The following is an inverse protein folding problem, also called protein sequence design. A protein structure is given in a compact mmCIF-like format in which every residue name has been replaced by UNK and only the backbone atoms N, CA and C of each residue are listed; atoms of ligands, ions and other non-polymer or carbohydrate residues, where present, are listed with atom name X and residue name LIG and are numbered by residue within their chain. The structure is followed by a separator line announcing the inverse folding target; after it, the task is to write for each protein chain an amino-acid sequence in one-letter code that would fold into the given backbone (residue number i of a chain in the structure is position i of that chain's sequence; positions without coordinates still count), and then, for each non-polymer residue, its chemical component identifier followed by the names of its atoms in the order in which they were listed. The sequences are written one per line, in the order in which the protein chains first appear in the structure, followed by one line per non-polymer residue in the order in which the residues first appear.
data_IF_977341273379
#
_entry.id   IF_977341273379
#
_cell.length_a   1.000
_cell.length_b   1.000
_cell.length_c   1.000
_cell.angle_alpha   90.00
_cell.angle_beta   90.00
_cell.angle_gamma   90.00
#
_symmetry.space_group_name_H-M   'P 1'
#
loop_
_entity.id
_entity.type
_entity.pdbx_description
1 polymer ?
#
# COMPACT_ATOMS: atom_id res chain seq x y z
N UNK A 1 -28.93 -29.41 -28.99
CA UNK A 1 -28.00 -30.36 -28.93
C UNK A 1 -28.79 -31.91 -29.01
N UNK A 2 -28.37 -32.63 -30.18
CA UNK A 2 -28.83 -34.07 -30.83
C UNK A 2 -29.90 -34.71 -29.86
N UNK A 3 -31.07 -34.87 -30.34
CA UNK A 3 -31.77 -36.42 -29.14
C UNK A 3 -30.95 -37.49 -29.22
N UNK A 4 -30.10 -37.85 -29.73
CA UNK A 4 -28.71 -38.77 -29.44
C UNK A 4 -28.05 -38.50 -28.12
N UNK A 5 -27.82 -37.60 -28.02
CA UNK A 5 -26.86 -36.97 -26.59
C UNK A 5 -27.74 -37.03 -25.46
N UNK A 6 -28.79 -36.69 -25.45
CA UNK A 6 -29.86 -37.35 -24.21
C UNK A 6 -30.25 -38.23 -23.71
N UNK A 7 -30.41 -38.97 -24.91
CA UNK A 7 -30.56 -40.34 -25.11
C UNK A 7 -30.07 -41.34 -23.94
N UNK A 8 -28.68 -40.88 -24.49
CA UNK A 8 -27.40 -41.64 -24.11
C UNK A 8 -26.65 -41.16 -22.81
N UNK A 9 -27.30 -40.29 -22.35
CA UNK A 9 -26.82 -39.64 -21.42
C UNK A 9 -28.01 -40.51 -20.18
N UNK A 10 -29.19 -40.77 -20.28
CA UNK A 10 -30.47 -41.23 -19.66
C UNK A 10 -29.64 -42.47 -19.41
N UNK A 11 -29.88 -43.52 -20.70
CA UNK A 11 -29.56 -44.59 -20.45
C UNK A 11 -27.93 -45.41 -19.63
N UNK A 12 -27.02 -44.19 -19.98
CA UNK A 12 -25.37 -43.80 -19.51
C UNK A 12 -25.65 -44.14 -17.82
N UNK A 13 -26.75 -43.25 -17.47
CA UNK A 13 -26.89 -42.72 -15.79
C UNK A 13 -27.83 -44.07 -15.51
N UNK A 14 -28.67 -44.23 -15.73
CA UNK A 14 -29.67 -45.49 -15.62
C UNK A 14 -28.98 -46.81 -15.20
N UNK A 15 -28.09 -47.02 -16.32
CA UNK A 15 -26.90 -47.98 -16.11
C UNK A 15 -26.02 -48.02 -14.96
N UNK A 16 -25.56 -47.13 -15.18
CA UNK A 16 -24.33 -46.58 -13.73
C UNK A 16 -25.07 -46.54 -12.58
N UNK A 17 -26.40 -46.36 -12.29
CA UNK A 17 -27.04 -45.79 -11.26
C UNK A 17 -27.83 -47.57 -10.76
N UNK A 18 -27.99 -48.69 -11.44
CA UNK A 18 -28.27 -50.10 -11.29
C UNK A 18 -26.74 -50.47 -10.95
N UNK A 19 -26.22 -50.65 -11.90
CA UNK A 19 -24.72 -50.52 -11.22
C UNK A 19 -24.13 -50.60 -9.56
N UNK A 20 -24.15 -49.70 -9.45
CA UNK A 20 -23.61 -48.69 -7.99
C UNK A 20 -24.69 -49.59 -7.27
N UNK A 21 -26.10 -49.57 -7.20
CA UNK A 21 -26.62 -50.37 -6.66
C UNK A 21 -26.80 -51.83 -6.11
N UNK A 22 -26.28 -52.32 -7.21
CA UNK A 22 -25.92 -53.87 -7.48
C UNK A 22 -24.39 -54.20 -6.69
N UNK A 23 -23.54 -53.44 -6.73
CA UNK A 23 -22.04 -53.26 -6.18
C UNK A 23 -22.58 -52.43 -4.83
N UNK A 24 -23.28 -52.45 -4.50
CA UNK A 24 -23.48 -51.36 -3.01
C UNK A 24 -23.59 -52.77 -1.75
N UNK A 25 -23.72 -53.99 -1.86
CA UNK A 25 -23.49 -54.69 -0.99
C UNK A 25 -22.22 -55.51 -1.18
N UNK A 26 -21.72 -55.10 -2.03
CA UNK A 26 -19.96 -55.63 -2.39
C UNK A 26 -19.31 -54.40 -1.66
N UNK A 27 -19.32 -53.11 -1.47
CA UNK A 27 -18.77 -52.27 -1.26
C UNK A 27 -19.14 -52.17 0.47
N UNK A 28 -20.56 -52.59 0.97
CA UNK A 28 -20.93 -52.81 2.27
C UNK A 28 -19.75 -53.68 3.03
N UNK A 29 -19.57 -55.00 2.33
CA UNK A 29 -18.58 -55.81 2.58
C UNK A 29 -17.07 -55.54 2.87
N UNK A 30 -16.84 -55.27 1.75
CA UNK A 30 -15.73 -54.89 1.63
C UNK A 30 -14.92 -53.71 2.75
N UNK A 31 -16.15 -52.65 3.22
CA UNK A 31 -16.12 -51.89 4.28
C UNK A 31 -16.15 -52.41 5.75
N UNK A 32 -17.04 -53.56 5.65
CA UNK A 32 -17.28 -54.35 6.74
C UNK A 32 -15.81 -54.83 7.42
N UNK A 33 -15.01 -55.80 6.22
CA UNK A 33 -14.00 -56.27 6.33
C UNK A 33 -12.68 -55.30 6.37
N UNK A 34 -12.96 -54.16 6.03
CA UNK A 34 -11.63 -53.43 6.11
C UNK A 34 -11.60 -52.40 7.31
N UNK A 35 -12.86 -52.41 8.16
CA UNK A 35 -13.28 -51.06 8.85
C UNK A 35 -12.00 -51.89 10.18
N UNK A 36 -12.41 -53.39 10.53
CA UNK A 36 -11.61 -53.73 11.59
C UNK A 36 -9.87 -53.66 11.30
N UNK A 37 -8.92 -53.79 10.29
CA UNK A 37 -8.19 -53.94 9.98
C UNK A 37 -7.54 -52.37 9.85
N UNK A 38 -8.09 -51.43 9.28
CA UNK A 38 -7.95 -49.85 9.42
C UNK A 38 -7.90 -49.36 11.20
N UNK A 39 -9.41 -49.83 11.73
CA UNK A 39 -9.31 -49.45 13.20
C UNK A 39 -7.72 -50.03 13.82
N UNK A 40 -7.41 -51.24 13.53
CA UNK A 40 -6.43 -51.97 14.51
C UNK A 40 -4.99 -51.15 14.29
N UNK A 41 -4.71 -50.80 12.37
CA UNK A 41 -3.19 -50.37 12.01
C UNK A 41 -3.18 -48.57 12.56
N UNK A 42 -4.15 -47.90 12.23
CA UNK A 42 -4.48 -46.39 12.16
C UNK A 42 -5.30 -45.61 13.17
N UNK A 43 -6.57 -46.77 14.14
CA UNK A 43 -7.01 -45.58 14.83
C UNK A 43 -6.39 -46.10 16.57
N UNK A 44 -6.21 -47.44 17.10
CA UNK A 44 -5.84 -48.02 17.85
C UNK A 44 -4.26 -47.88 18.25
N UNK A 45 -3.47 -47.60 17.44
CA UNK A 45 -2.06 -47.26 17.36
C UNK A 45 -1.97 -46.18 17.60
N UNK A 46 -1.57 -45.78 19.14
CA UNK A 46 -0.87 -44.61 19.37
C UNK A 46 0.66 -44.47 18.96
N UNK A 47 0.66 -43.06 19.05
CA UNK A 47 2.07 -42.70 18.68
C UNK A 47 2.88 -41.66 20.09
N UNK A 48 1.81 -41.05 20.40
CA UNK A 48 1.85 -40.46 21.36
C UNK A 48 0.73 -40.57 22.53
N UNK A 49 1.00 -41.18 23.55
CA UNK A 49 0.15 -41.44 25.07
C UNK A 49 -0.09 -40.17 25.74
N UNK A 50 -1.48 -40.37 25.99
CA UNK A 50 -1.88 -39.18 26.37
C UNK A 50 -1.12 -37.99 27.84
N UNK A 51 -0.79 -36.84 27.54
CA UNK A 51 -0.19 -36.17 27.94
C UNK A 51 -0.97 -34.89 29.04
N UNK A 52 -0.73 -34.48 30.01
CA UNK A 52 -1.14 -33.41 30.37
C UNK A 52 -1.37 -31.61 29.73
N UNK A 53 -1.06 -31.64 28.19
CA UNK A 53 -1.57 -30.59 27.59
C UNK A 53 -1.64 -31.63 26.06
N UNK A 54 -1.95 -32.42 25.66
CA UNK A 54 -2.29 -32.95 24.42
C UNK A 54 -2.65 -34.43 24.78
N UNK A 55 -3.66 -34.72 24.05
CA UNK A 55 -4.70 -36.45 24.22
C UNK A 55 -3.79 -36.80 23.39
N UNK A 56 -4.43 -38.37 23.47
CA UNK A 56 -3.15 -39.42 22.53
C UNK A 56 -3.69 -39.18 21.18
N UNK A 57 -2.52 -39.52 20.36
CA UNK A 57 -2.53 -39.05 18.53
C UNK A 57 -2.65 -40.24 18.47
N UNK A 58 -3.17 -40.95 17.74
CA UNK A 58 -3.45 -42.22 16.36
C UNK A 58 -2.96 -41.68 15.76
N UNK A 59 -1.93 -42.71 14.66
CA UNK A 59 -1.58 -42.94 13.48
C UNK A 59 -2.76 -41.86 12.16
N UNK A 60 -3.52 -42.02 12.63
CA UNK A 60 -4.83 -42.00 11.95
C UNK A 60 -4.91 -40.10 11.78
N UNK A 61 -5.07 -39.43 13.34
CA UNK A 61 -5.08 -38.12 13.86
C UNK A 61 -3.57 -37.34 13.28
N UNK A 62 -2.34 -37.93 13.25
CA UNK A 62 -1.48 -37.27 12.36
C UNK A 62 -1.52 -37.21 11.15
N UNK A 63 -1.68 -38.24 10.33
CA UNK A 63 -2.19 -37.82 8.77
C UNK A 63 -3.40 -37.20 9.05
N UNK A 64 -4.53 -37.00 9.54
CA UNK A 64 -5.52 -35.73 9.27
C UNK A 64 -5.00 -34.46 9.81
N UNK A 65 -3.96 -34.46 10.75
CA UNK A 65 -3.25 -33.01 11.10
C UNK A 65 -2.55 -32.80 9.74
N UNK A 66 -1.77 -33.76 9.35
CA UNK A 66 -0.56 -33.36 8.53
C UNK A 66 -1.80 -32.64 6.90
N UNK A 67 -2.28 -33.51 6.61
CA UNK A 67 -3.26 -33.29 5.33
C UNK A 67 -4.28 -31.84 5.92
N UNK A 68 -4.79 -31.38 6.87
CA UNK A 68 -4.96 -30.08 7.68
C UNK A 68 -4.18 -29.01 7.92
N UNK A 69 -3.07 -28.88 8.24
CA UNK A 69 -1.73 -28.38 8.62
C UNK A 69 -1.70 -27.62 6.28
N UNK A 70 -2.04 -28.75 5.44
CA UNK A 70 -1.12 -28.36 3.93
C UNK A 70 -2.13 -27.82 3.17
N UNK A 71 -3.48 -27.81 3.41
CA UNK A 71 -4.92 -27.33 3.23
C UNK A 71 -4.84 -26.05 4.04
N UNK A 72 -4.61 -25.48 5.02
CA UNK A 72 -4.43 -24.73 6.23
C UNK A 72 -3.54 -23.93 5.33
N UNK A 73 -2.35 -24.37 4.86
CA UNK A 73 -1.44 -23.77 4.22
C UNK A 73 -1.32 -23.20 3.11
N UNK A 74 -1.97 -23.67 2.32
CA UNK A 74 -2.80 -23.22 0.77
C UNK A 74 -3.91 -21.84 0.72
N UNK A 75 -4.43 -22.19 1.69
CA UNK A 75 -5.28 -21.21 2.40
C UNK A 75 -4.74 -19.76 2.53
N UNK A 76 -3.74 -19.95 3.64
CA UNK A 76 -2.92 -19.12 3.97
C UNK A 76 -2.11 -18.17 2.73
N UNK A 77 -1.62 -18.84 1.73
CA UNK A 77 -0.79 -18.67 0.72
C UNK A 77 -1.78 -17.99 -0.43
N UNK A 78 -3.25 -18.12 -0.63
CA UNK A 78 -4.09 -17.28 -1.09
C UNK A 78 -4.70 -16.35 -0.36
N UNK A 79 -4.94 -16.68 0.85
CA UNK A 79 -5.09 -15.57 1.77
C UNK A 79 -4.20 -13.56 2.01
N UNK A 80 -2.74 -14.24 1.86
CA UNK A 80 -1.55 -13.93 1.71
C UNK A 80 -1.38 -12.76 0.64
N UNK A 81 -1.87 -13.40 -0.54
CA UNK A 81 -1.83 -12.24 -2.08
C UNK A 81 -2.71 -11.56 -2.11
N UNK A 82 -4.00 -12.15 -1.49
CA UNK A 82 -5.49 -11.33 -1.56
C UNK A 82 -4.68 -9.86 -0.56
N UNK A 83 -4.23 -10.09 0.77
CA UNK A 83 -3.86 -9.25 1.36
C UNK A 83 -2.68 -8.00 0.79
N UNK A 84 -1.98 -8.72 -0.33
CA UNK A 84 -0.88 -7.87 -0.60
C UNK A 84 -1.66 -6.62 -1.22
N UNK A 85 -3.15 -6.99 -2.21
CA UNK A 85 -3.89 -6.01 -3.19
C UNK A 85 -3.62 -4.45 -2.63
N UNK A 86 -4.43 -4.23 -1.39
CA UNK A 86 -4.28 -2.88 -1.12
C UNK A 86 -3.10 -2.12 -0.35
N UNK A 87 -2.14 -3.11 -0.42
CA UNK A 87 -0.60 -2.36 -0.50
C UNK A 87 0.09 -2.40 -1.71
N UNK A 88 -0.38 -2.97 -3.07
CA UNK A 88 -0.07 -1.77 -4.08
C UNK A 88 -0.92 -1.12 -4.58
N UNK A 89 -2.00 -0.55 -4.38
CA UNK A 89 -3.40 0.69 -3.76
C UNK A 89 -2.19 2.19 -4.77
N UNK A 90 -1.40 1.97 -5.00
CA UNK A 90 -0.35 2.73 -5.45
C UNK A 90 0.87 3.87 -5.17
N UNK A 91 1.94 3.97 -5.78
CA UNK A 91 3.44 4.40 -5.48
C UNK A 91 3.64 5.83 -4.18
N UNK A 92 2.08 6.96 -4.16
CA UNK A 92 1.87 7.44 -3.48
C UNK A 92 0.56 7.49 -2.29
N UNK A 93 0.61 6.87 -1.27
CA UNK A 93 -0.17 6.46 0.01
C UNK A 93 -1.39 8.19 0.02
N UNK A 94 -0.36 9.33 -0.12
CA UNK A 94 -1.27 10.32 -0.05
C UNK A 94 -2.39 10.70 -1.69
N UNK A 95 -2.13 9.99 -2.42
CA UNK A 95 -3.18 9.86 -3.94
C UNK A 95 -4.38 9.05 -3.18
N UNK A 96 -3.91 8.12 -2.94
CA UNK A 96 -5.12 6.77 -2.38
C UNK A 96 -5.72 8.23 -1.04
N UNK A 97 -5.13 8.27 -0.23
CA UNK A 97 -5.84 8.83 1.05
C UNK A 97 -6.59 10.14 0.23
N UNK A 98 -6.47 11.05 -0.47
CA UNK A 98 -7.35 12.00 -1.55
C UNK A 98 -8.46 11.26 -2.15
N UNK A 99 -7.70 10.44 -3.15
CA UNK A 99 -9.06 9.69 -4.06
C UNK A 99 -9.71 8.83 -2.89
N UNK A 100 -10.13 8.53 -1.59
CA UNK A 100 -10.88 7.74 -0.93
C UNK A 100 -11.30 8.68 0.29
N UNK A 101 -11.14 9.71 0.15
CA UNK A 101 -11.45 10.86 1.24
C UNK A 101 -10.85 10.31 2.09
N UNK A 102 -9.99 10.23 2.37
CA UNK A 102 -9.75 9.26 4.16
C UNK A 102 -7.83 10.53 4.36
N UNK A 103 -7.79 10.33 6.02
CA UNK A 103 -6.61 11.01 6.53
C UNK A 103 -5.52 10.01 5.83
N UNK A 104 -4.25 10.57 5.43
CA UNK A 104 -3.04 10.32 5.07
C UNK A 104 -2.44 8.78 6.26
N UNK A 105 -2.94 9.78 7.72
CA UNK A 105 -2.42 9.29 8.88
C UNK A 105 -3.61 7.37 8.91
N UNK A 106 -4.68 7.35 8.19
CA UNK A 106 -6.02 6.49 8.71
C UNK A 106 -5.27 5.24 7.20
N UNK A 107 -4.96 5.68 5.86
CA UNK A 107 -4.20 4.71 4.92
C UNK A 107 -2.68 4.40 5.26
N UNK A 108 -2.11 5.05 6.32
CA UNK A 108 -0.90 4.44 6.65
C UNK A 108 -1.66 3.20 7.24
N UNK A 109 -2.46 3.60 8.66
CA UNK A 109 -2.83 2.41 9.50
C UNK A 109 -3.62 1.23 9.27
N UNK A 110 -3.78 1.55 7.26
CA UNK A 110 -4.40 0.20 7.43
C UNK A 110 -3.28 -0.48 6.24
N UNK A 111 -2.31 0.24 5.81
CA UNK A 111 -1.13 -0.21 4.91
C UNK A 111 -0.01 -1.17 6.22
N UNK A 112 -0.29 -0.65 7.33
CA UNK A 112 0.82 -1.65 7.63
C UNK A 112 0.41 -2.44 8.13
N UNK A 113 -1.07 -2.88 9.16
CA UNK A 113 -1.62 -4.20 9.65
C UNK A 113 -1.25 -5.18 8.56
N UNK A 114 -2.05 -4.68 7.03
CA UNK A 114 -1.74 -5.65 5.72
C UNK A 114 -0.80 -6.03 5.19
N UNK A 115 0.03 -5.64 5.67
CA UNK A 115 1.47 -5.74 5.05
C UNK A 115 1.99 -7.22 6.14
N UNK A 116 1.93 -6.40 6.84
CA UNK A 116 2.17 -7.82 8.58
C UNK A 116 0.99 -9.05 8.28
N UNK A 117 -0.02 -8.68 8.22
CA UNK A 117 -0.67 -10.26 8.01
C UNK A 117 -0.38 -10.70 6.70
N UNK A 118 -0.37 -10.23 5.64
CA UNK A 118 0.25 -10.64 4.29
C UNK A 118 1.20 -11.30 4.41
N UNK A 119 2.53 -10.85 5.38
CA UNK A 119 3.55 -11.80 5.60
C UNK A 119 3.98 -12.74 6.79
N UNK A 120 2.82 -12.94 7.48
CA UNK A 120 2.93 -13.69 8.57
C UNK A 120 1.97 -15.06 7.89
N UNK A 121 0.97 -14.47 7.07
CA UNK A 121 0.29 -15.26 6.22
C UNK A 121 1.26 -16.59 5.01
N UNK A 122 1.97 -15.48 4.73
CA UNK A 122 2.92 -16.26 3.92
C UNK A 122 4.47 -17.01 4.45
N UNK A 123 4.64 -16.73 5.34
CA UNK A 123 5.23 -17.35 6.72
C UNK A 123 4.64 -18.90 7.01
N UNK A 124 3.57 -18.44 7.21
CA UNK A 124 2.48 -19.90 7.76
C UNK A 124 2.37 -20.80 6.50
N UNK A 125 2.23 -20.10 5.43
CA UNK A 125 2.46 -20.83 4.43
C UNK A 125 3.58 -21.55 4.23
N UNK A 126 4.85 -21.51 4.16
CA UNK A 126 6.26 -21.71 3.61
C UNK A 126 6.26 -22.85 4.87
N UNK A 127 6.17 -22.85 6.00
CA UNK A 127 6.57 -23.69 7.20
C UNK A 127 5.38 -24.41 6.78
N UNK A 128 4.24 -24.55 6.43
CA UNK A 128 2.83 -25.83 6.21
C UNK A 128 4.28 -26.69 5.22
N UNK A 129 3.62 -25.87 4.01
CA UNK A 129 4.96 -26.65 2.78
C UNK A 129 5.96 -27.24 3.09
N UNK A 130 6.89 -26.47 3.99
CA UNK A 130 7.97 -27.47 4.45
C UNK A 130 7.97 -28.19 5.19
N UNK A 131 6.85 -28.33 6.14
CA UNK A 131 7.03 -29.78 7.22
C UNK A 131 6.12 -30.84 6.57
N UNK A 132 5.08 -30.42 5.20
CA UNK A 132 4.65 -31.34 4.39
C UNK A 132 4.98 -32.21 3.70
N UNK A 133 5.97 -31.44 2.78
CA UNK A 133 6.92 -32.27 1.71
C UNK A 133 8.40 -32.47 1.91
N UNK A 134 8.59 -33.71 2.26
CA UNK A 134 10.07 -34.48 2.56
C UNK A 134 11.08 -33.47 1.66
N UNK A 135 11.08 -33.00 0.41
CA UNK A 135 11.85 -32.49 -0.12
C UNK A 135 11.57 -31.14 -1.17
N UNK A 136 12.29 -30.90 -1.04
CA UNK A 136 11.68 -29.38 -1.57
C UNK A 136 12.97 -28.26 -2.23
N UNK A 137 13.23 -28.46 -3.42
CA UNK A 137 14.76 -28.83 -4.11
C UNK A 137 14.58 -27.61 -4.67
N UNK A 138 15.59 -26.13 -4.41
CA UNK A 138 16.00 -24.80 -5.28
C UNK A 138 16.01 -25.18 -6.74
N UNK A 139 16.87 -26.13 -6.91
CA UNK A 139 16.74 -25.95 -8.78
C UNK A 139 15.66 -25.90 -9.35
N UNK A 140 14.64 -26.23 -8.61
CA UNK A 140 13.23 -25.93 -9.07
C UNK A 140 12.61 -24.44 -9.13
N UNK A 141 12.61 -23.34 -10.27
CA UNK A 141 12.49 -21.93 -10.19
C UNK A 141 10.99 -21.78 -9.26
N UNK A 142 9.66 -22.66 -9.48
CA UNK A 142 8.91 -22.18 -8.51
C UNK A 142 9.32 -22.15 -6.80
N UNK A 143 10.21 -22.94 -6.79
CA UNK A 143 10.71 -23.04 -5.24
C UNK A 143 11.66 -21.99 -5.16
N UNK A 144 12.64 -21.88 -5.75
CA UNK A 144 13.51 -20.81 -5.85
C UNK A 144 12.81 -19.42 -5.51
N UNK A 145 11.85 -19.09 -6.34
CA UNK A 145 11.16 -17.82 -6.15
C UNK A 145 9.88 -17.81 -4.95
N UNK A 146 9.89 -19.10 -3.99
CA UNK A 146 9.22 -19.43 -3.15
C UNK A 146 9.87 -18.41 -1.72
N UNK A 147 11.00 -18.87 -2.29
CA UNK A 147 12.11 -18.14 -1.22
C UNK A 147 12.68 -16.89 -1.13
N UNK A 148 12.65 -16.48 -2.45
CA UNK A 148 13.00 -15.09 -2.66
C UNK A 148 12.01 -14.01 -2.26
N UNK A 149 10.55 -14.96 -2.34
CA UNK A 149 9.31 -14.31 -2.34
C UNK A 149 9.42 -13.97 -0.95
N UNK A 150 9.49 -14.82 -0.18
CA UNK A 150 8.86 -15.33 1.36
C UNK A 150 10.30 -13.90 2.11
N UNK A 151 11.46 -14.24 1.45
CA UNK A 151 12.15 -13.47 1.90
C UNK A 151 12.67 -11.95 2.18
N UNK A 152 12.04 -11.57 0.76
CA UNK A 152 11.73 -10.34 0.45
C UNK A 152 10.46 -9.33 1.45
N UNK A 153 8.98 -10.35 1.75
CA UNK A 153 8.67 -9.72 2.68
C UNK A 153 8.94 -9.53 4.13
N UNK A 154 9.49 -10.51 4.30
CA UNK A 154 10.04 -10.37 6.13
C UNK A 154 11.38 -9.26 5.91
N UNK A 155 12.63 -9.50 4.90
CA UNK A 155 12.82 -7.86 4.81
C UNK A 155 11.90 -6.51 4.82
N UNK A 156 11.22 -6.39 4.43
CA UNK A 156 9.89 -5.09 4.23
C UNK A 156 9.62 -5.13 5.31
N UNK A 157 9.21 -5.83 6.18
CA UNK A 157 9.34 -5.98 7.26
C UNK A 157 10.31 -5.87 8.89
N UNK A 158 11.50 -5.96 8.60
CA UNK A 158 12.41 -5.93 8.75
C UNK A 158 12.66 -4.24 8.70
N UNK A 159 13.01 -4.27 8.32
CA UNK A 159 13.84 -2.73 7.64
C UNK A 159 12.48 -1.62 7.76
N UNK A 160 11.07 -1.88 8.20
CA UNK A 160 9.86 -1.23 8.78
C UNK A 160 9.87 -1.07 9.85
N UNK A 161 10.90 -1.41 10.91
CA UNK A 161 11.19 -1.40 12.25
C UNK A 161 11.36 0.21 12.52
N UNK A 162 11.22 0.76 13.71
CA UNK A 162 11.63 1.98 13.74
C UNK A 162 13.18 2.04 13.88
N UNK A 163 13.59 1.15 14.19
CA UNK A 163 15.08 1.39 14.56
C UNK A 163 15.92 1.83 12.94
N UNK A 164 15.30 1.48 11.91
CA UNK A 164 15.66 1.50 10.69
C UNK A 164 15.30 2.44 10.00
N UNK A 165 13.89 2.78 10.30
CA UNK A 165 12.97 3.93 9.80
C UNK A 165 13.56 5.23 10.19
N UNK A 166 14.21 5.49 11.10
CA UNK A 166 14.23 6.57 12.29
C UNK A 166 15.70 7.19 11.94
N UNK A 167 16.79 6.27 11.58
CA UNK A 167 18.62 6.29 11.13
C UNK A 167 18.77 7.07 9.76
N UNK A 168 17.52 6.17 8.94
CA UNK A 168 17.84 7.17 7.55
C UNK A 168 16.54 6.20 6.37
N UNK A 169 15.52 7.14 6.95
CA UNK A 169 14.34 7.22 6.47
C UNK A 169 14.34 7.38 4.53
N UNK A 170 15.20 7.85 4.09
CA UNK A 170 15.12 7.64 2.53
C UNK A 170 15.74 6.49 1.87
N UNK A 171 16.69 6.04 2.55
CA UNK A 171 17.24 4.74 2.17
C UNK A 171 16.12 3.77 2.61
N UNK A 172 15.36 3.63 3.73
CA UNK A 172 14.40 2.62 3.96
C UNK A 172 13.11 2.71 2.69
N UNK A 173 13.19 3.81 2.56
CA UNK A 173 11.61 4.03 1.15
C UNK A 173 12.31 3.31 0.41
N UNK A 174 13.35 3.54 -0.17
CA UNK A 174 14.04 3.01 -1.42
C UNK A 174 13.90 1.30 -1.57
N UNK A 175 14.52 1.06 -0.35
CA UNK A 175 14.66 -0.35 -0.17
C UNK A 175 13.16 -1.26 -0.34
N UNK A 176 12.23 -0.53 0.69
CA UNK A 176 10.86 -1.14 0.45
C UNK A 176 10.10 -0.99 -0.71
N UNK A 177 9.89 -0.19 -1.99
CA UNK A 177 9.40 -0.13 -2.98
C UNK A 177 10.24 -1.10 -3.71
N UNK A 178 12.07 -1.65 -3.75
CA UNK A 178 12.82 -2.44 -4.33
C UNK A 178 12.31 -3.75 -4.05
N UNK A 179 12.36 -3.88 -2.57
CA UNK A 179 11.91 -5.55 -2.53
C UNK A 179 10.42 -5.61 -2.37
N UNK A 180 9.73 -4.23 -2.59
CA UNK A 180 8.06 -4.84 -2.97
C UNK A 180 7.91 -5.18 -4.50
N UNK A 181 8.93 -4.48 -5.45
CA UNK A 181 8.71 -5.10 -6.51
C UNK A 181 9.31 -5.87 -6.75
N UNK A 182 10.37 -6.98 -6.30
CA UNK A 182 11.39 -8.23 -6.60
C UNK A 182 10.06 -9.20 -5.68
N UNK A 183 8.89 -8.93 -4.67
CA UNK A 183 8.18 -9.82 -3.53
C UNK A 183 7.15 -10.23 -5.30
N UNK A 184 6.57 -9.20 -5.36
CA UNK A 184 5.52 -8.93 -6.90
C UNK A 184 6.02 -10.17 -7.78
N UNK A 185 7.19 -9.73 -7.80
CA UNK A 185 7.88 -10.69 -9.20
C UNK A 185 8.33 -12.42 -8.98
N UNK A 186 8.37 -11.89 -7.61
CA UNK A 186 8.91 -13.44 -6.66
C UNK A 186 7.72 -14.48 -7.16
N UNK A 187 6.57 -13.65 -6.30
CA UNK A 187 5.42 -14.61 -6.40
C UNK A 187 4.96 -14.85 -8.12
N UNK A 188 4.81 -13.63 -8.91
CA UNK A 188 4.21 -14.19 -9.92
C UNK A 188 5.21 -15.54 -10.75
N UNK A 189 6.67 -15.45 -10.22
CA UNK A 189 6.95 -17.01 -10.89
C UNK A 189 6.79 -18.00 -9.94
N UNK A 190 7.23 -17.83 -8.45
CA UNK A 190 5.97 -18.83 -8.10
C UNK A 190 4.77 -19.62 -7.88
N UNK A 191 3.93 -18.86 -8.64
CA UNK A 191 2.59 -19.29 -8.87
C UNK A 191 2.57 -20.26 -10.52
N UNK A 192 2.32 -21.71 -9.91
CA UNK A 192 2.37 -22.27 -11.35
C UNK A 192 1.47 -21.76 -12.70
N UNK A 193 1.59 -22.13 -13.38
CA UNK A 193 1.01 -21.44 -15.12
C UNK A 193 -0.60 -22.61 -15.08
N UNK A 194 -0.50 -23.79 -14.30
CA UNK A 194 -1.64 -24.54 -14.46
C UNK A 194 -3.18 -23.95 -13.67
N UNK A 195 -2.52 -23.51 -12.80
CA UNK A 195 -3.33 -22.70 -11.63
C UNK A 195 -4.51 -20.64 -11.98
N UNK A 196 -5.05 -21.25 -12.57
CA UNK A 196 -5.48 -19.75 -12.97
C UNK A 196 -6.06 -18.93 -11.59
N UNK A 197 -6.38 -19.56 -10.47
CA UNK A 197 -7.13 -18.77 -9.43
C UNK A 197 -6.45 -17.98 -8.75
N UNK A 198 -5.12 -17.64 -8.39
CA UNK A 198 -3.84 -17.29 -7.13
C UNK A 198 -3.18 -16.48 -8.25
N UNK A 199 -3.49 -16.85 -10.06
CA UNK A 199 -2.51 -15.36 -10.94
C UNK A 199 -3.43 -14.56 -10.75
N UNK A 200 -4.87 -14.61 -10.70
CA UNK A 200 -6.00 -13.63 -10.88
C UNK A 200 -5.87 -12.28 -9.78
N UNK A 201 -5.10 -12.59 -8.58
CA UNK A 201 -5.04 -11.66 -7.71
C UNK A 201 -3.72 -10.96 -8.36
N UNK A 202 -2.67 -11.73 -8.63
CA UNK A 202 -1.66 -11.02 -8.94
C UNK A 202 -2.05 -10.11 -10.13
N UNK A 203 -2.23 -10.15 -10.89
CA UNK A 203 -3.55 -9.19 -12.23
C UNK A 203 -3.72 -8.62 -11.95
N UNK A 204 -4.63 -8.72 -10.89
CA UNK A 204 -5.31 -7.32 -9.92
C UNK A 204 -4.60 -6.49 -9.65
N UNK A 205 -3.58 -7.04 -8.41
CA UNK A 205 -2.57 -6.32 -7.65
C UNK A 205 -1.98 -5.16 -8.80
N UNK A 206 -1.46 -5.90 -9.83
CA UNK A 206 -0.51 -5.50 -11.02
C UNK A 206 -1.52 -4.48 -11.49
N UNK A 207 -2.71 -4.91 -12.06
CA UNK A 207 -3.62 -3.70 -13.03
C UNK A 207 -3.59 -2.78 -12.07
N UNK A 208 -3.94 -2.83 -10.75
CA UNK A 208 -4.85 -1.75 -9.73
C UNK A 208 -3.22 -0.75 -9.59
N UNK A 209 -1.77 -1.19 -9.34
CA UNK A 209 -0.94 -0.56 -9.35
C UNK A 209 -0.72 -0.08 -10.63
N UNK A 210 -0.58 -0.04 -11.76
CA UNK A 210 -0.05 0.00 -12.88
C UNK A 210 -1.33 1.65 -13.65
N UNK A 211 -2.55 1.41 -12.93
CA UNK A 211 -4.14 2.10 -13.11
C UNK A 211 -3.27 3.26 -12.43
N UNK A 212 -2.95 3.13 -11.00
CA UNK A 212 -3.05 4.22 -10.01
C UNK A 212 -1.51 4.96 -10.77
N UNK A 213 -0.29 4.22 -10.64
CA UNK A 213 0.57 5.34 -11.57
C UNK A 213 0.58 5.94 -12.87
N UNK A 214 -0.72 5.72 -13.33
CA UNK A 214 -0.62 6.13 -14.80
C UNK A 214 -2.08 7.60 -14.62
N UNK A 215 -2.84 7.05 -13.18
CA UNK A 215 -3.80 8.36 -12.65
C UNK A 215 -2.87 9.16 -12.06
N UNK A 216 -1.67 8.95 -11.01
CA UNK A 216 -1.26 9.58 -10.58
C UNK A 216 -0.13 10.30 -11.34
N UNK A 217 0.87 10.19 -12.60
CA UNK A 217 1.47 10.85 -13.67
C UNK A 217 0.47 11.61 -14.57
N UNK A 218 -0.77 11.07 -15.01
CA UNK A 218 -1.62 12.25 -15.20
C UNK A 218 -2.23 13.53 -14.72
N UNK A 219 -2.88 13.03 -13.14
CA UNK A 219 -3.01 14.30 -12.23
C UNK A 219 -1.66 14.94 -12.30
N UNK A 220 -0.34 15.06 -12.31
CA UNK A 220 0.98 15.42 -11.84
C UNK A 220 1.01 16.27 -13.17
N UNK A 221 0.59 15.80 -14.63
CA UNK A 221 0.97 16.96 -15.94
C UNK A 221 -0.17 17.41 -15.76
N UNK A 222 -1.47 17.05 -15.60
CA UNK A 222 -2.47 18.06 -15.59
C UNK A 222 -2.55 19.25 -14.44
N UNK A 223 -1.51 19.14 -13.21
CA UNK A 223 -1.35 20.09 -12.20
C UNK A 223 -0.45 21.27 -12.74
N UNK A 224 0.61 20.45 -12.79
CA UNK A 224 1.32 21.35 -13.53
C UNK A 224 1.79 21.76 -15.00
N UNK A 225 0.43 21.45 -15.95
CA UNK A 225 0.09 22.25 -16.75
C UNK A 225 0.90 21.79 -17.83
N UNK A 226 1.92 20.47 -17.75
CA UNK A 226 2.85 20.61 -18.74
C UNK A 226 2.25 20.27 -20.21
N UNK A 227 1.57 20.27 -20.72
CA UNK A 227 0.98 20.47 -22.30
C UNK A 227 0.75 22.09 -22.87
N UNK A 228 0.21 22.75 -21.77
CA UNK A 228 -0.43 24.05 -21.99
C UNK A 228 0.42 25.39 -21.67
N UNK A 229 1.48 25.03 -20.53
CA UNK A 229 1.62 25.84 -19.90
C UNK A 229 3.08 25.68 -19.57
N UNK A 230 4.22 26.88 -19.33
CA UNK A 230 5.37 26.51 -18.94
C UNK A 230 5.39 25.82 -17.44
N UNK A 231 6.27 25.15 -17.27
CA UNK A 231 6.70 24.53 -15.86
C UNK A 231 6.53 25.47 -14.51
N UNK A 232 6.20 25.18 -13.20
CA UNK A 232 6.30 26.32 -12.36
C UNK A 232 8.01 26.41 -11.87
N UNK A 233 8.27 27.26 -11.37
CA UNK A 233 9.10 28.32 -10.81
C UNK A 233 9.05 28.51 -9.73
N UNK A 234 10.62 28.04 -8.83
CA UNK A 234 10.51 28.12 -7.61
C UNK A 234 12.17 29.07 -7.54
N UNK A 235 11.33 30.32 -6.54
CA UNK A 235 12.48 30.95 -5.78
C UNK A 235 12.99 30.63 -4.44
N UNK A 236 14.11 30.10 -3.99
CA UNK A 236 14.27 29.48 -2.40
C UNK A 236 15.44 30.87 -2.29
N UNK A 237 14.69 31.07 -1.29
CA UNK A 237 15.78 31.94 0.23
C UNK A 237 16.10 31.30 1.38
N UNK A 238 16.86 31.79 1.94
CA UNK A 238 17.37 31.30 3.46
C UNK A 238 17.15 32.64 3.94
N UNK A 239 15.98 32.84 5.49
CA UNK A 239 15.85 33.46 6.63
C UNK A 239 16.29 32.74 7.60
N UNK A 240 16.91 33.23 8.52
CA UNK A 240 17.32 32.73 10.30
C UNK A 240 17.24 31.13 10.63
N UNK A 241 18.06 31.26 9.09
CA UNK A 241 17.98 29.12 9.72
C UNK A 241 17.15 28.45 8.98
N UNK A 242 16.47 29.22 8.26
CA UNK A 242 15.34 28.50 7.43
C UNK A 242 15.00 28.59 6.43
N UNK A 243 14.68 27.89 5.51
CA UNK A 243 14.36 27.74 4.02
C UNK A 243 12.73 28.38 3.77
N UNK A 244 12.60 29.56 3.02
CA UNK A 244 11.54 29.87 2.49
C UNK A 244 11.54 29.85 0.84
N UNK A 245 10.69 28.72 0.58
CA UNK A 245 10.51 28.66 -1.12
C UNK A 245 9.03 29.42 -1.52
N UNK A 246 9.42 29.85 -2.94
CA UNK A 246 8.41 30.65 -3.40
C UNK A 246 7.98 29.76 -4.83
N UNK A 247 6.94 28.93 -4.99
CA UNK A 247 6.31 28.69 -6.06
C UNK A 247 5.75 28.91 -6.80
N UNK A 248 6.20 29.55 -7.69
CA UNK A 248 5.38 30.41 -9.04
C UNK A 248 4.62 29.68 -10.07
N UNK A 249 3.20 29.70 -10.32
CA UNK A 249 2.95 28.33 -10.35
C UNK A 249 1.65 29.00 -11.63
N UNK A 250 1.81 28.64 -12.97
CA UNK A 250 1.17 29.08 -14.40
C UNK A 250 -0.36 28.96 -14.19
N UNK A 251 -0.59 27.94 -13.52
CA UNK A 251 -2.12 27.16 -13.53
C UNK A 251 -2.25 27.64 -12.01
N UNK A 252 -3.26 28.81 -11.56
CA UNK A 252 -3.89 29.00 -10.43
C UNK A 252 -4.25 27.79 -9.90
N UNK A 253 -3.19 27.54 -8.41
CA UNK A 253 -4.51 26.68 -7.09
C UNK A 253 -5.06 26.99 -6.43
N UNK A 254 -5.94 26.34 -5.73
CA UNK A 254 -6.82 26.69 -4.71
C UNK A 254 -6.27 25.68 -3.53
N UNK A 255 -6.05 26.27 -2.82
CA UNK A 255 -5.24 25.98 -1.49
C UNK A 255 -5.62 25.57 0.13
N UNK A 256 -6.50 25.24 0.71
CA UNK A 256 -7.05 25.16 1.67
C UNK A 256 -6.11 25.25 3.54
N UNK A 257 -6.47 25.83 4.21
CA UNK A 257 -5.14 25.71 5.15
C UNK A 257 -5.19 24.41 6.03
N UNK A 258 -3.76 24.11 6.18
CA UNK A 258 -3.16 22.58 6.68
C UNK A 258 -3.09 21.85 5.13
N UNK A 259 -3.70 22.14 3.93
CA UNK A 259 -3.00 21.27 2.97
C UNK A 259 -1.80 21.01 2.71
N UNK A 260 -0.98 20.43 1.68
CA UNK A 260 0.46 20.16 1.40
C UNK A 260 0.51 19.78 0.24
N UNK A 261 2.01 19.68 -0.65
CA UNK A 261 2.32 19.60 -1.16
C UNK A 261 3.58 18.44 -1.06
N UNK A 262 3.41 17.70 -2.46
CA UNK A 262 4.78 16.88 -2.61
C UNK A 262 5.50 17.51 -3.64
N UNK A 263 6.77 18.19 -3.53
CA UNK A 263 7.76 19.05 -4.33
C UNK A 263 8.95 18.03 -4.96
N UNK A 264 9.02 18.43 -6.09
CA UNK A 264 9.76 17.46 -6.72
C UNK A 264 10.99 18.49 -7.46
N UNK A 265 12.19 18.74 -7.06
CA UNK A 265 13.22 19.55 -7.63
C UNK A 265 14.35 19.20 -8.12
N UNK A 266 14.68 18.39 -9.36
CA UNK A 266 15.78 17.51 -9.60
C UNK A 266 17.30 18.40 -9.84
N UNK A 267 17.25 19.94 -10.01
CA UNK A 267 18.19 20.91 -10.06
C UNK A 267 18.78 20.97 -8.65
N UNK A 268 18.08 20.21 -7.57
CA UNK A 268 19.30 20.57 -6.58
C UNK A 268 20.08 19.53 -6.23
N UNK A 269 20.09 17.92 -6.25
CA UNK A 269 21.32 17.21 -6.56
C UNK A 269 20.57 16.25 -7.37
N UNK A 270 21.68 15.40 -7.69
CA UNK A 270 21.50 13.95 -8.75
C UNK A 270 20.31 12.88 -7.53
N UNK A 271 20.56 13.19 -6.13
CA UNK A 271 19.70 12.21 -5.50
C UNK A 271 18.37 12.70 -5.17
N UNK A 272 17.97 14.08 -5.29
CA UNK A 272 16.65 14.65 -5.27
C UNK A 272 15.73 14.03 -7.32
N UNK A 273 16.64 13.75 -7.41
CA UNK A 273 16.32 12.94 -9.04
C UNK A 273 15.18 12.17 -8.92
N UNK A 274 15.47 11.46 -7.73
CA UNK A 274 14.31 10.36 -7.28
C UNK A 274 13.96 10.50 -5.99
N UNK A 275 13.51 11.46 -5.41
CA UNK A 275 13.30 12.45 -4.49
C UNK A 275 12.03 13.05 -4.42
N UNK A 276 10.82 12.88 -3.85
CA UNK A 276 9.91 13.93 -3.53
C UNK A 276 9.47 14.36 -2.18
N UNK A 277 9.45 15.30 -1.39
CA UNK A 277 9.18 15.78 -0.40
C UNK A 277 7.38 16.61 0.04
N UNK A 278 7.31 15.97 1.25
CA UNK A 278 6.04 17.19 1.69
C UNK A 278 5.94 18.07 2.43
N UNK A 279 5.24 19.76 1.73
CA UNK A 279 5.57 20.54 2.83
C UNK A 279 3.94 21.00 2.80
N UNK A 280 3.83 21.62 3.83
CA UNK A 280 2.88 22.39 4.00
C UNK A 280 2.88 23.75 3.49
N UNK A 281 1.60 24.03 2.67
CA UNK A 281 1.47 24.97 2.15
C UNK A 281 1.19 26.34 2.68
N UNK A 282 2.06 27.37 3.39
CA UNK A 282 2.09 28.36 4.20
C UNK A 282 0.96 29.69 4.03
N UNK A 283 1.00 29.43 2.44
CA UNK A 283 -0.11 30.65 1.65
C UNK A 283 -1.30 30.50 2.26
N UNK A 284 -2.38 31.14 2.06
CA UNK A 284 -3.11 31.16 1.99
C UNK A 284 -4.41 32.63 1.25
N UNK A 285 -5.07 32.17 0.33
CA UNK A 285 -6.60 33.00 0.36
C UNK A 285 -7.64 32.51 -0.23
N UNK A 286 -8.29 32.99 -0.07
CA UNK A 286 -9.96 32.64 -0.49
C UNK A 286 -10.27 32.04 -1.96
N UNK A 287 -9.43 32.58 -3.13
CA UNK A 287 -9.27 32.43 -4.43
C UNK A 287 -8.51 31.54 -4.56
N UNK A 288 -7.98 31.02 -6.02
CA UNK A 288 -6.70 30.25 -6.80
C UNK A 288 -5.74 31.23 -6.51
N UNK A 289 -4.64 30.59 -6.02
CA UNK A 289 -3.10 31.54 -6.05
C UNK A 289 -2.33 31.14 -7.30
N UNK A 290 -1.60 32.28 -7.36
CA UNK A 290 0.00 31.76 -8.41
C UNK A 290 1.06 31.70 -8.29
N UNK A 291 1.40 31.92 -6.56
CA UNK A 291 2.52 31.80 -5.56
C UNK A 291 2.04 30.99 -4.40
N UNK A 292 2.54 29.98 -4.20
CA UNK A 292 2.67 28.82 -3.03
C UNK A 292 4.04 29.13 -2.00
N UNK A 293 3.78 29.99 -1.22
CA UNK A 293 4.79 29.72 0.16
C UNK A 293 5.09 28.30 1.00
N UNK A 294 5.69 27.92 0.55
CA UNK A 294 6.18 27.46 1.84
C UNK A 294 7.73 27.41 2.76
N UNK A 295 7.44 27.22 4.05
CA UNK A 295 8.16 27.05 5.08
C UNK A 295 9.13 26.06 6.16
N UNK A 296 10.24 25.95 5.40
CA UNK A 296 11.19 23.99 5.62
C UNK A 296 11.93 24.41 6.53
N UNK A 297 12.22 23.61 7.67
CA UNK A 297 13.25 23.21 8.32
C UNK A 297 14.28 22.68 7.36
N UNK A 298 15.42 23.25 7.77
CA UNK A 298 16.75 22.31 7.23
C UNK A 298 17.09 21.29 8.11
N UNK A 299 17.00 19.72 7.33
CA UNK A 299 17.17 19.08 8.13
C UNK A 299 17.87 17.77 7.57
N UNK A 300 18.65 16.40 7.22
CA UNK A 300 19.72 15.81 6.43
C UNK A 300 19.12 15.26 5.32
N UNK A 301 19.40 14.97 4.32
CA UNK A 301 18.98 14.87 2.50
C UNK A 301 18.49 16.18 1.90
N UNK A 302 17.74 16.03 1.34
CA UNK A 302 16.84 17.10 0.23
C UNK A 302 17.07 18.36 0.79
N UNK A 303 16.23 18.42 2.18
CA UNK A 303 16.65 19.81 2.89
C UNK A 303 17.57 20.70 3.44
N UNK A 304 18.74 19.78 3.78
CA UNK A 304 19.79 20.71 3.68
C UNK A 304 20.90 20.90 2.70
N UNK A 305 20.45 20.16 1.53
CA UNK A 305 21.33 20.04 0.07
C UNK A 305 20.64 21.42 -0.71
N UNK A 306 19.02 21.99 -0.48
CA UNK A 306 18.38 23.17 -0.30
C UNK A 306 18.92 24.28 0.30
N UNK A 307 19.27 23.94 1.43
CA UNK A 307 19.46 24.87 2.06
C UNK A 307 21.45 25.43 1.46
N UNK A 308 22.13 24.49 0.96
CA UNK A 308 23.53 24.37 0.57
C UNK A 308 23.21 25.39 -0.56
N UNK A 309 22.12 24.83 -1.75
CA UNK A 309 22.00 25.63 -3.22
C UNK A 309 22.01 27.30 -2.58
N UNK A 310 21.55 27.65 -2.24
CA UNK A 310 21.14 29.15 -1.63
C UNK A 310 22.10 29.70 -1.24
N UNK A 311 23.81 29.31 -0.36
CA UNK A 311 25.05 29.90 -0.10
C UNK A 311 24.65 31.02 0.64
N UNK A 312 25.05 32.31 0.28
CA UNK A 312 24.42 33.78 -0.09
C UNK A 312 23.66 34.32 -0.63
N UNK A 313 23.18 34.01 -1.40
CA UNK A 313 22.32 34.65 -2.38
C UNK A 313 20.97 33.74 -2.79
N UNK A 314 20.05 34.40 -3.21
CA UNK A 314 18.54 33.71 -3.48
C UNK A 314 18.70 33.26 -4.93
N UNK A 315 18.49 31.35 -4.75
CA UNK A 315 18.51 30.75 -6.26
C UNK A 315 16.78 31.22 -6.74
N UNK A 316 17.15 31.99 -7.90
CA UNK A 316 15.81 32.17 -8.63
C UNK A 316 15.92 31.17 -9.95
N UNK A 317 14.13 30.63 -10.19
CA UNK A 317 13.93 30.35 -11.21
C UNK A 317 14.12 28.78 -11.57
N UNK A 318 14.03 27.99 -10.46
CA UNK A 318 14.63 26.79 -10.32
C UNK A 318 13.60 25.87 -10.82
N UNK A 319 13.71 24.73 -11.55
CA UNK A 319 12.27 23.84 -12.01
C UNK A 319 12.15 23.23 -10.54
N UNK A 320 10.38 23.19 -10.74
CA UNK A 320 9.69 22.48 -9.46
C UNK A 320 8.66 22.24 -10.60
N UNK A 321 7.86 20.94 -9.73
CA UNK A 321 6.75 19.64 -10.32
C UNK A 321 6.57 19.82 -8.94
N UNK A 322 5.21 19.51 -9.11
CA UNK A 322 4.68 19.08 -7.86
C UNK A 322 3.41 18.19 -7.59
N UNK A 323 2.93 17.88 -6.59
CA UNK A 323 1.91 16.86 -6.31
C UNK A 323 0.87 17.52 -5.73
N UNK A 324 -0.54 17.51 -5.66
CA UNK A 324 -1.15 18.19 -4.73
C UNK A 324 -2.27 19.52 -5.20
N UNK A 325 -2.99 20.10 -4.55
CA UNK A 325 -3.18 20.12 -2.81
C UNK A 325 -3.42 18.39 -2.43
N UNK A 326 -2.54 17.94 -1.14
CA UNK A 326 -3.20 17.11 -0.72
C UNK A 326 -3.53 17.37 0.64
N UNK A 327 -4.47 16.48 1.30
CA UNK A 327 -4.79 16.45 2.86
C UNK A 327 -6.14 17.21 3.01
N UNK A 328 -6.78 17.46 3.98
CA UNK A 328 -8.19 17.99 4.19
C UNK A 328 -7.69 19.36 5.10
N UNK A 329 -8.16 20.54 4.54
CA UNK A 329 -8.44 21.23 5.38
C UNK A 329 -9.62 20.77 7.08
N UNK A 330 -8.61 21.21 8.38
CA UNK A 330 -10.05 21.36 9.35
C UNK A 330 -11.06 22.48 9.01
N UNK A 331 -12.55 22.65 9.63
CA UNK A 331 -12.96 23.51 9.62
C UNK A 331 -12.87 24.38 10.72
N UNK A 332 -12.99 25.80 10.57
CA UNK A 332 -12.54 26.67 11.60
C UNK A 332 -13.90 27.59 11.82
N UNK A 333 -14.53 27.68 10.56
CA UNK A 333 -15.83 28.65 10.87
C UNK A 333 -16.88 27.87 12.01
N UNK A 334 -16.69 26.80 12.66
CA UNK A 334 -18.37 26.60 13.62
C UNK A 334 -17.16 26.52 14.35
N UNK A 335 -16.28 27.03 15.08
CA UNK A 335 -15.66 26.85 16.53
C UNK A 335 -15.04 28.37 16.84
N UNK A 336 -15.93 28.77 18.27
CA UNK A 336 -15.43 29.85 18.75
C UNK A 336 -14.13 30.38 19.56
N UNK A 337 -13.55 29.02 19.75
CA UNK A 337 -12.48 29.46 20.06
C UNK A 337 -11.38 28.34 20.06
N UNK A 338 -10.67 28.61 19.04
CA UNK A 338 -9.40 28.04 18.72
C UNK A 338 -7.76 28.24 19.49
N UNK A 339 -7.05 27.19 19.78
CA UNK A 339 -6.14 27.02 20.34
C UNK A 339 -5.16 26.24 19.53
N UNK A 340 -3.94 26.95 19.15
CA UNK A 340 -3.05 26.55 18.16
C UNK A 340 -1.63 26.18 18.95
N UNK A 341 -1.62 24.66 19.00
CA UNK A 341 -0.27 24.49 19.89
C UNK A 341 0.78 24.18 18.83
N UNK A 342 1.73 24.74 18.98
CA UNK A 342 3.09 24.76 18.05
C UNK A 342 4.42 24.75 18.81
N UNK A 343 5.15 23.67 18.17
CA UNK A 343 6.77 23.52 18.56
C UNK A 343 7.62 23.74 17.77
N UNK A 344 8.59 24.27 17.71
CA UNK A 344 9.65 24.66 16.43
C UNK A 344 8.94 25.49 15.30
N UNK A 345 9.41 24.79 13.99
CA UNK A 345 9.02 24.64 12.67
C UNK A 345 7.73 24.17 11.98
N UNK A 346 6.94 23.30 13.57
CA UNK A 346 5.64 23.09 13.30
C UNK A 346 4.81 24.03 13.32
N UNK A 347 4.99 25.38 13.79
CA UNK A 347 3.90 26.33 13.38
C UNK A 347 3.84 26.58 11.93
N UNK A 348 4.78 26.00 10.98
CA UNK A 348 4.08 25.90 9.58
C UNK A 348 2.94 25.25 9.50
N UNK A 349 2.57 24.57 10.30
CA UNK A 349 1.25 23.69 9.97
C UNK A 349 -0.07 24.72 10.40
N UNK A 350 0.31 25.54 11.46
CA UNK A 350 -0.91 26.95 11.81
C UNK A 350 -0.87 27.83 10.92
N UNK A 351 0.50 28.30 10.51
CA UNK A 351 -0.01 30.06 9.56
C UNK A 351 -0.84 29.96 8.42
N UNK A 352 -1.35 29.13 7.78
CA UNK A 352 -2.07 29.17 6.71
C UNK A 352 -3.67 29.20 7.57
N UNK A 353 -4.06 28.87 8.58
CA UNK A 353 -4.95 28.55 9.34
C UNK A 353 -5.17 30.07 10.08
N UNK A 354 -4.07 30.66 10.49
CA UNK A 354 -3.70 31.86 11.27
C UNK A 354 -4.25 33.21 10.05
N UNK A 355 -3.59 32.80 8.79
CA UNK A 355 -3.73 33.87 7.50
C UNK A 355 -5.09 33.66 7.64
N UNK A 356 -5.90 32.10 7.31
CA UNK A 356 -7.30 31.90 6.72
C UNK A 356 -7.85 32.92 8.09
N UNK A 357 -8.00 32.91 9.65
CA UNK A 357 -8.49 33.31 10.32
C UNK A 357 -8.39 34.98 10.05
N UNK A 358 -7.57 35.75 10.02
CA UNK A 358 -7.36 37.16 9.55
C UNK A 358 -7.95 37.73 8.53
N UNK A 359 -7.78 37.14 7.66
CA UNK A 359 -7.80 37.46 6.52
C UNK A 359 -9.39 37.03 5.78
N UNK A 360 -10.07 35.74 6.44
CA UNK A 360 -11.45 35.52 6.45
C UNK A 360 -12.43 35.98 6.89
N UNK A 361 -11.68 36.56 8.39
CA UNK A 361 -13.09 37.29 9.00
C UNK A 361 -12.94 39.08 8.34
N UNK A 362 -11.89 39.19 8.04
CA UNK A 362 -12.32 40.37 6.83
C UNK A 362 -12.35 40.70 5.83
N UNK A 363 -12.81 39.42 4.87
CA UNK A 363 -13.19 39.79 3.44
C UNK A 363 -14.51 39.81 3.19
N UNK A 364 -15.52 39.59 4.21
CA UNK A 364 -16.72 40.11 4.09
C UNK A 364 -16.99 41.42 4.29
N UNK A 365 -16.02 42.09 4.61
CA UNK A 365 -15.68 43.85 5.74
C UNK A 365 -15.26 44.53 4.26
N UNK A 366 -14.37 43.56 3.59
CA UNK A 366 -13.43 44.30 2.53
C UNK A 366 -14.27 44.16 1.30
N UNK A 367 -14.78 43.24 1.23
CA UNK A 367 -15.57 43.42 0.00
C UNK A 367 -17.02 44.54 -0.08
N UNK A 368 -17.73 44.76 0.78
CA UNK A 368 -18.73 46.01 0.95
C UNK A 368 -18.11 47.17 0.93
N UNK A 369 -16.91 46.91 1.75
CA UNK A 369 -16.38 48.64 1.50
C UNK A 369 -15.89 49.01 -0.18
N UNK A 370 -15.38 47.85 -0.97
CA UNK A 370 -15.31 47.89 -2.26
C UNK A 370 -16.35 47.96 -3.45
N UNK A 371 -17.96 47.18 -2.47
CA UNK A 371 -18.66 47.68 -3.78
C UNK A 371 -19.34 49.00 -3.61
N UNK A 372 -19.15 49.70 -2.26
CA UNK A 372 -19.56 50.81 -1.66
C UNK A 372 -18.76 51.92 -2.49
N UNK A 373 -17.46 51.65 -2.92
CA UNK A 373 -16.62 52.32 -3.59
C UNK A 373 -16.83 52.54 -4.71
N UNK A 374 -17.52 51.17 -5.81
CA UNK A 374 -17.82 51.65 -7.01
C UNK A 374 -19.01 52.07 -7.19
N UNK A 375 -20.01 52.21 -6.10
CA UNK A 375 -21.24 52.78 -5.94
C UNK A 375 -21.47 54.44 -6.12
N UNK A 376 -20.01 55.06 -5.66
CA UNK A 376 -19.69 56.71 -5.59
C UNK A 376 -18.97 56.59 -6.85
#
# INVERSE_FOLDING_TARGET
MRFSTVYAIIVGSSFCFLLLLNCLPLIVSLVKYLTPAMSKYLIYNNILYRHQYFGPWSSADVLVHFVYITEAGLRAGTLSVTNLIPLFGGPHLSTIADLLGLTLNTVKKMHRPAGVTATLLALFHSISIITSRPAFPLSQTQNLFAVIGISSLCCILLFSLPLFQRRTYELFLRAHHALAVLSAYAIWRHLPSTETFPRCYVYIFVCLFVFMCLLQVSLIIYQNGFFRYRLARAEITHEHGAIRLYIHTQKSLRVQAGQYINVWMPSVSFSSVFQSHPFVVISWAAKAQDCLELFIQPRRGFTRELLSCTGNSPVTNALVVFSGPHGRSIPMDDSENILLVASGFGIAAHLPYLKQLIHGSLWPLLNSYSEDAQRK
#
